data_IF_430925419145
#
_entry.id   IF_430925419145
#
_cell.length_a   1.000
_cell.length_b   1.000
_cell.length_c   1.000
_cell.angle_alpha   90.00
_cell.angle_beta   90.00
_cell.angle_gamma   90.00
#
_symmetry.space_group_name_H-M   'P 1'
#
loop_
_entity.id
_entity.type
_entity.pdbx_description
1 polymer ?
#
# COMPACT_ATOMS: atom_id res chain seq x y z
N UNK A 1 -2.38 -1.17 -4.82
CA UNK A 1 -2.26 -1.74 -5.96
C UNK A 1 -3.12 -3.38 -6.23
N UNK A 2 -3.09 -3.63 -7.26
CA UNK A 2 -4.06 -4.40 -7.82
C UNK A 2 -3.80 -5.87 -8.08
N UNK A 3 -2.58 -6.48 -7.00
CA UNK A 3 -2.44 -7.46 -6.67
C UNK A 3 -3.46 -8.37 -6.26
N UNK A 4 -3.51 -9.82 -6.59
CA UNK A 4 -4.40 -10.15 -5.72
C UNK A 4 -4.04 -10.92 -3.97
N UNK A 5 -5.18 -10.91 -2.88
CA UNK A 5 -4.99 -11.13 -2.10
C UNK A 5 -4.06 -12.58 -1.89
N UNK A 6 -3.99 -13.41 -2.69
CA UNK A 6 -3.45 -14.37 -2.25
C UNK A 6 -1.79 -14.66 -2.27
N UNK A 7 -1.11 -13.49 -3.31
CA UNK A 7 -0.17 -13.39 -3.71
C UNK A 7 0.68 -11.83 -2.42
N UNK A 8 -0.06 -11.57 -1.31
CA UNK A 8 0.49 -10.48 -0.66
C UNK A 8 1.92 -10.91 -0.11
N UNK A 9 1.56 -12.20 1.05
CA UNK A 9 2.86 -12.62 1.36
C UNK A 9 3.79 -13.12 0.83
N UNK A 10 3.27 -13.62 -0.20
CA UNK A 10 4.55 -13.86 -1.16
C UNK A 10 5.41 -12.71 -1.84
N UNK A 11 4.57 -11.26 -1.93
CA UNK A 11 5.30 -10.41 -2.93
C UNK A 11 6.14 -9.70 -1.58
N UNK A 12 5.16 -9.26 -0.50
CA UNK A 12 6.00 -9.36 0.40
C UNK A 12 7.78 -9.57 1.08
N UNK A 13 7.79 -11.39 1.06
CA UNK A 13 8.60 -11.73 1.34
C UNK A 13 9.71 -11.58 -0.26
N UNK A 14 9.38 -11.05 -1.37
CA UNK A 14 9.93 -10.92 -2.62
C UNK A 14 10.50 -9.39 -2.48
N UNK A 15 9.82 -8.96 -2.09
CA UNK A 15 9.89 -7.12 -2.61
C UNK A 15 9.94 -6.28 -1.59
N UNK A 16 9.83 -6.97 -0.22
CA UNK A 16 10.32 -6.14 1.36
C UNK A 16 11.55 -6.38 1.23
N UNK A 17 12.28 -5.76 2.68
CA UNK A 17 13.46 -5.84 3.23
C UNK A 17 12.72 -5.97 4.62
N UNK A 18 11.33 -6.26 4.89
CA UNK A 18 10.89 -6.75 6.34
C UNK A 18 11.39 -7.91 6.85
N UNK A 19 11.36 -8.15 8.53
CA UNK A 19 11.15 -9.51 8.92
C UNK A 19 10.28 -9.70 8.69
N UNK A 20 10.20 -11.44 9.13
CA UNK A 20 9.26 -12.26 8.42
C UNK A 20 8.04 -11.93 9.92
N UNK A 21 8.54 -11.69 11.05
CA UNK A 21 7.76 -11.15 11.95
C UNK A 21 6.93 -10.24 11.70
N UNK A 22 7.55 -9.26 10.58
CA UNK A 22 6.53 -7.65 10.28
C UNK A 22 5.46 -8.58 9.30
N UNK A 23 5.70 -9.44 8.38
CA UNK A 23 5.51 -9.77 7.13
C UNK A 23 4.13 -10.58 7.82
N UNK A 24 4.26 -11.32 8.69
CA UNK A 24 2.89 -12.12 9.54
C UNK A 24 1.88 -11.35 10.04
N UNK A 25 2.77 -10.21 10.52
CA UNK A 25 1.63 -9.11 11.22
C UNK A 25 0.92 -8.09 10.02
N UNK A 26 1.72 -7.66 9.07
CA UNK A 26 0.43 -7.25 7.66
C UNK A 26 -0.01 -8.02 7.55
N UNK A 27 0.55 -9.54 6.84
CA UNK A 27 -0.44 -10.37 6.21
C UNK A 27 -2.12 -10.61 7.66
N UNK A 28 -1.33 -11.30 8.76
CA UNK A 28 -2.56 -10.94 9.24
C UNK A 28 -3.60 -9.80 9.42
N UNK A 29 -2.98 -9.19 9.32
CA UNK A 29 -4.04 -7.86 9.31
C UNK A 29 -4.89 -7.41 8.45
N UNK A 30 -4.31 -7.98 7.33
CA UNK A 30 -4.64 -8.07 5.97
C UNK A 30 -6.27 -9.09 5.63
N UNK A 31 -5.41 -10.27 6.39
CA UNK A 31 -6.66 -11.26 5.96
C UNK A 31 -8.00 -11.05 7.18
N UNK A 32 -7.64 -10.36 7.95
CA UNK A 32 -8.81 -9.50 9.08
C UNK A 32 -10.20 -8.56 8.17
N UNK A 33 -9.25 -8.16 7.13
CA UNK A 33 -10.33 -7.15 6.07
C UNK A 33 -9.06 -7.02 4.67
N UNK A 34 -9.55 -7.96 4.14
CA UNK A 34 -8.94 -7.97 2.99
C UNK A 34 -9.85 -6.84 2.07
N UNK A 35 -11.36 -6.46 2.00
CA UNK A 35 -11.75 -5.18 1.43
C UNK A 35 -10.92 -3.49 1.82
N UNK A 36 -9.92 -3.70 2.67
CA UNK A 36 -9.44 -3.14 3.42
C UNK A 36 -7.96 -2.29 2.32
N UNK A 37 -7.64 -3.88 1.60
CA UNK A 37 -5.78 -3.75 1.08
C UNK A 37 -4.96 -3.55 1.52
N UNK A 38 -4.99 -3.74 2.70
CA UNK A 38 -3.91 -3.32 3.77
C UNK A 38 -2.45 -4.36 3.27
N UNK A 39 -2.35 -5.40 3.07
CA UNK A 39 -1.32 -5.67 2.66
C UNK A 39 -0.68 -5.38 1.42
N UNK A 40 -1.56 -4.85 0.47
CA UNK A 40 -1.44 -4.22 -1.13
C UNK A 40 -0.89 -3.17 -0.91
N UNK A 41 -1.06 -2.25 0.13
CA UNK A 41 -1.39 -0.91 -0.05
C UNK A 41 0.56 -1.02 0.91
N UNK A 42 0.85 -1.40 1.59
CA UNK A 42 2.04 -1.89 2.57
C UNK A 42 2.77 -2.37 1.49
N UNK A 43 2.76 -3.16 0.76
CA UNK A 43 4.03 -3.49 -0.27
C UNK A 43 3.82 -2.12 -1.16
N UNK A 44 2.83 -1.51 -1.92
CA UNK A 44 2.66 -0.40 -2.69
C UNK A 44 3.87 0.60 -2.24
N UNK A 45 3.38 1.20 -0.86
CA UNK A 45 4.24 1.92 -0.28
C UNK A 45 5.61 1.60 -0.14
N UNK A 46 6.45 0.66 0.14
CA UNK A 46 7.44 -0.19 -0.07
C UNK A 46 8.24 -0.28 -0.90
N UNK A 47 7.63 -0.40 -2.14
CA UNK A 47 8.16 -0.43 -3.23
C UNK A 47 8.61 0.61 -3.91
N UNK A 48 7.37 1.90 -3.74
CA UNK A 48 7.59 3.28 -4.03
C UNK A 48 8.84 3.54 -2.95
N UNK A 49 8.74 4.06 -2.02
CA UNK A 49 10.13 4.30 -1.08
C UNK A 49 11.43 3.65 -0.96
N UNK A 50 11.09 2.62 -1.92
CA UNK A 50 12.80 1.86 -2.17
C UNK A 50 13.55 2.49 -4.00
N UNK A 51 12.17 2.54 -4.29
CA UNK A 51 12.47 3.15 -5.86
C UNK A 51 13.21 4.99 -6.11
N UNK A 52 11.63 5.52 -4.97
CA UNK A 52 11.33 7.16 -5.14
C UNK A 52 11.96 7.78 -4.01
N UNK A 53 12.23 7.03 -2.95
CA UNK A 53 12.26 7.43 -1.77
C UNK A 53 11.15 7.99 -0.72
N UNK A 54 11.09 7.75 0.40
CA UNK A 54 9.86 8.37 1.71
C UNK A 54 8.95 9.31 0.89
N UNK A 55 9.60 10.85 0.43
CA UNK A 55 8.74 11.56 0.29
C UNK A 55 7.90 11.56 -1.18
N UNK A 56 8.06 10.84 -2.21
CA UNK A 56 7.62 10.04 -2.96
C UNK A 56 6.13 9.38 -2.88
N UNK A 57 6.79 8.26 -1.41
CA UNK A 57 5.22 7.92 -1.36
C UNK A 57 3.90 8.41 -0.50
N UNK A 58 4.02 9.71 0.21
CA UNK A 58 3.35 10.60 0.48
C UNK A 58 2.21 11.51 -1.08
N UNK A 59 3.49 11.96 -2.01
CA UNK A 59 2.79 12.47 -3.27
C UNK A 59 2.07 11.47 -3.81
N UNK A 60 2.22 10.33 -4.04
CA UNK A 60 1.95 8.79 -4.48
C UNK A 60 0.15 8.21 -3.67
N UNK A 61 0.23 8.53 -2.41
CA UNK A 61 -0.86 8.21 -1.62
C UNK A 61 -2.08 9.31 -1.66
N UNK A 62 -1.52 11.13 -1.73
CA UNK A 62 -2.29 11.57 -1.99
C UNK A 62 -2.70 11.74 -3.41
N UNK A 63 -1.93 11.58 -4.71
CA UNK A 63 -2.80 11.41 -6.20
C UNK A 63 -3.39 10.18 -6.19
N UNK A 64 -3.77 8.87 -5.46
CA UNK A 64 -4.43 8.31 -5.43
C UNK A 64 -5.67 8.57 -4.62
N UNK A 65 -5.76 9.11 -3.84
CA UNK A 65 -6.77 9.37 -3.02
C UNK A 65 -7.64 10.63 -3.60
N UNK A 66 -6.95 11.66 -4.12
CA UNK A 66 -7.55 12.22 -5.01
C UNK A 66 -8.31 11.80 -6.47
N UNK A 67 -7.65 10.46 -7.00
CA UNK A 67 -7.94 10.04 -7.94
C UNK A 67 -9.10 9.19 -7.64
N UNK A 68 -8.77 8.62 -6.79
CA UNK A 68 -10.27 7.36 -6.80
C UNK A 68 -10.44 7.15 -5.09
N UNK A 69 -10.63 8.27 -3.84
CA UNK A 69 -10.65 8.52 -3.09
C UNK A 69 -12.50 9.06 -3.00
N UNK A 70 -12.97 9.04 -2.44
CA UNK A 70 -14.46 9.91 -2.35
C UNK A 70 -14.40 11.32 -1.57
N UNK A 71 -12.93 11.82 -1.54
CA UNK A 71 -13.59 13.27 -1.57
C UNK A 71 -13.84 14.22 -2.62
N UNK A 72 -14.86 15.27 -2.79
CA UNK A 72 -14.80 15.80 -3.71
C UNK A 72 -14.00 16.73 -4.26
N UNK A 73 -13.47 16.78 -5.53
CA UNK A 73 -11.92 17.39 -6.19
C UNK A 73 -12.45 18.27 -6.68
N UNK A 74 -13.21 19.42 -6.34
CA UNK A 74 -13.57 20.54 -5.68
C UNK A 74 -12.89 21.05 -5.11
N UNK A 75 -12.40 20.56 -3.61
CA UNK A 75 -11.86 20.98 -2.59
C UNK A 75 -10.40 20.99 -2.73
N UNK A 76 -10.02 19.75 -3.66
CA UNK A 76 -8.61 20.02 -3.63
C UNK A 76 -7.86 20.59 -4.94
N UNK A 77 -8.57 21.49 -5.55
CA UNK A 77 -8.03 22.41 -6.22
C UNK A 77 -7.96 24.17 -5.67
N UNK A 78 -9.02 24.16 -4.79
CA UNK A 78 -9.07 25.73 -3.89
C UNK A 78 -7.64 25.61 -2.71
#
# INVERSE_FOLDING_TARGET
MNSDDSLVEKLLKVFSLKSLEEIDEIVKKHEQDPASRYGQKELASWVVEVLFGKKAVQEVEKITQILFGSEDKINLIK
#
